data_IF_798347540973
#
_entry.id   IF_798347540973
#
_cell.length_a   1.000
_cell.length_b   1.000
_cell.length_c   1.000
_cell.angle_alpha   90.00
_cell.angle_beta   90.00
_cell.angle_gamma   90.00
#
_symmetry.space_group_name_H-M   'P 1'
#
loop_
_entity.id
_entity.type
_entity.pdbx_description
1 polymer ?
#
# COMPACT_ATOMS: atom_id res chain seq x y z
N UNK A 1 51.83 44.82 -52.37
CA UNK A 1 52.57 46.08 -52.13
C UNK A 1 51.30 46.13 -51.60
N UNK A 2 51.21 45.89 -50.36
CA UNK A 2 51.34 47.42 -49.05
C UNK A 2 49.85 47.79 -48.83
N UNK A 3 49.36 48.45 -47.62
CA UNK A 3 49.68 47.63 -46.40
C UNK A 3 48.76 48.44 -45.24
N UNK A 4 47.95 47.29 -44.17
CA UNK A 4 47.56 47.87 -43.23
C UNK A 4 46.87 49.41 -43.21
N UNK A 5 45.73 49.21 -42.16
CA UNK A 5 45.03 49.78 -41.21
C UNK A 5 43.99 49.12 -40.84
N UNK A 6 43.83 48.27 -39.60
CA UNK A 6 44.19 48.51 -37.86
C UNK A 6 43.17 49.06 -36.95
N UNK A 7 42.10 48.21 -36.46
CA UNK A 7 41.63 48.57 -35.16
C UNK A 7 40.88 46.95 -34.67
N UNK A 8 41.94 47.41 -33.17
CA UNK A 8 41.45 46.02 -32.41
C UNK A 8 39.85 46.06 -32.31
N UNK A 9 39.40 45.42 -32.08
CA UNK A 9 37.85 45.31 -31.43
C UNK A 9 37.81 43.98 -30.26
N UNK A 10 37.88 43.84 -28.96
CA UNK A 10 37.28 43.15 -27.73
C UNK A 10 37.06 41.91 -28.32
N UNK A 11 37.62 40.84 -27.77
CA UNK A 11 36.89 39.45 -27.06
C UNK A 11 35.67 39.94 -26.73
N UNK A 12 34.43 38.88 -27.18
CA UNK A 12 33.37 38.98 -26.44
C UNK A 12 33.19 37.51 -26.74
N UNK A 13 33.80 36.30 -25.25
CA UNK A 13 33.35 35.11 -24.97
C UNK A 13 31.89 35.28 -24.90
N UNK A 14 31.51 34.59 -25.36
CA UNK A 14 29.66 34.39 -25.33
C UNK A 14 29.65 33.08 -24.03
N UNK A 15 29.72 33.35 -23.15
CA UNK A 15 29.62 32.56 -22.40
C UNK A 15 28.12 32.26 -22.36
N UNK A 16 28.10 30.64 -22.92
CA UNK A 16 26.28 30.16 -23.00
C UNK A 16 26.60 29.35 -21.60
N UNK A 17 26.29 30.13 -20.26
CA UNK A 17 26.11 29.52 -19.40
C UNK A 17 24.88 29.74 -18.62
N UNK A 18 24.37 28.49 -18.47
CA UNK A 18 23.29 27.91 -17.70
C UNK A 18 21.87 28.67 -17.60
N UNK A 19 21.02 27.81 -18.77
CA UNK A 19 19.72 27.92 -18.43
C UNK A 19 19.18 26.42 -19.10
N UNK A 20 20.12 25.16 -18.63
CA UNK A 20 19.22 23.93 -17.95
C UNK A 20 18.38 24.04 -16.51
N UNK A 21 16.80 25.56 -16.94
CA UNK A 21 16.16 25.27 -16.00
C UNK A 21 15.80 23.70 -15.95
N UNK A 22 16.30 23.48 -14.87
CA UNK A 22 15.63 22.86 -13.84
C UNK A 22 13.41 22.91 -14.13
N UNK A 23 13.01 22.45 -14.84
CA UNK A 23 11.84 22.39 -14.89
C UNK A 23 11.12 21.84 -13.46
N UNK A 24 10.71 22.52 -12.46
CA UNK A 24 10.30 21.47 -11.36
C UNK A 24 9.64 20.87 -11.55
N UNK A 25 9.85 19.33 -11.61
CA UNK A 25 8.45 18.51 -12.00
C UNK A 25 7.84 18.48 -11.44
N UNK A 26 6.46 18.75 -11.61
CA UNK A 26 5.70 19.23 -10.47
C UNK A 26 5.57 17.68 -9.43
N UNK A 27 5.85 18.39 -8.26
CA UNK A 27 5.63 17.36 -7.28
C UNK A 27 4.32 16.87 -6.69
N UNK A 28 3.40 17.30 -7.67
CA UNK A 28 1.77 17.07 -7.39
C UNK A 28 0.99 16.02 -8.39
N UNK A 29 0.66 14.76 -7.77
CA UNK A 29 -0.35 13.87 -8.80
C UNK A 29 -1.76 14.34 -8.54
N UNK A 30 -2.10 13.58 -9.40
CA UNK A 30 -3.54 14.27 -9.72
C UNK A 30 -4.49 13.02 -8.78
N UNK A 31 -6.21 13.51 -8.83
CA UNK A 31 -6.83 13.60 -7.81
C UNK A 31 -6.44 11.09 -7.39
N UNK A 32 -6.95 11.44 -6.30
CA UNK A 32 -6.58 9.93 -5.66
C UNK A 32 -7.66 9.55 -4.72
N UNK A 33 -8.18 8.13 -4.11
CA UNK A 33 -8.85 7.76 -2.94
C UNK A 33 -7.70 7.21 -2.25
N UNK A 34 -7.84 7.62 -0.77
CA UNK A 34 -7.51 6.92 0.69
C UNK A 34 -8.62 6.61 1.16
N UNK A 35 -8.05 5.72 2.15
CA UNK A 35 -8.86 5.77 3.30
C UNK A 35 -9.27 6.83 4.10
N UNK A 36 -10.68 7.31 4.52
CA UNK A 36 -10.80 8.15 5.37
C UNK A 36 -10.35 7.77 6.98
N UNK A 37 -10.28 6.80 7.64
CA UNK A 37 -9.72 6.05 8.62
C UNK A 37 -8.77 4.74 8.28
N UNK A 38 -7.64 4.75 8.97
CA UNK A 38 -6.61 3.36 8.14
C UNK A 38 -6.23 2.64 9.48
N UNK A 39 -6.46 3.35 11.17
CA UNK A 39 -6.22 2.77 12.26
C UNK A 39 -7.58 2.72 13.21
N UNK A 40 -7.43 1.43 13.77
CA UNK A 40 -8.53 1.00 14.49
C UNK A 40 -7.70 -0.08 15.54
N UNK A 41 -8.83 0.45 16.88
CA UNK A 41 -7.82 0.03 18.29
C UNK A 41 -9.31 -0.71 19.32
N UNK A 42 -9.10 -1.70 19.20
CA UNK A 42 -9.99 -3.05 19.74
C UNK A 42 -9.74 -3.95 21.44
N UNK A 43 -10.28 -3.74 22.45
CA UNK A 43 -10.52 -4.03 23.52
C UNK A 43 -10.94 -5.38 23.52
N UNK A 44 -10.27 -6.29 24.16
CA UNK A 44 -10.89 -7.92 23.85
C UNK A 44 -10.64 -8.61 25.25
N UNK A 45 -11.59 -9.24 26.26
CA UNK A 45 -11.33 -9.62 27.33
C UNK A 45 -10.26 -10.84 26.88
N UNK A 46 -9.25 -11.45 27.96
CA UNK A 46 -8.61 -12.34 27.61
C UNK A 46 -8.26 -12.92 29.00
N UNK A 47 -7.26 -13.83 29.06
CA UNK A 47 -7.32 -14.89 29.92
C UNK A 47 -6.18 -13.72 30.98
N UNK A 48 -5.28 -13.35 30.71
CA UNK A 48 -5.07 -12.27 31.72
C UNK A 48 -5.46 -11.13 32.41
N UNK A 49 -6.77 -10.67 31.47
CA UNK A 49 -7.34 -9.29 32.07
C UNK A 49 -8.19 -8.51 30.36
N UNK A 50 -7.74 -7.56 29.96
CA UNK A 50 -8.19 -7.05 29.01
C UNK A 50 -6.76 -6.68 28.17
N UNK A 51 -7.14 -7.29 26.16
CA UNK A 51 -5.98 -7.45 25.56
C UNK A 51 -6.55 -6.09 24.97
N UNK A 52 -5.31 -5.45 24.47
CA UNK A 52 -5.85 -4.29 22.94
C UNK A 52 -5.17 -4.97 21.95
N UNK A 53 -5.94 -5.05 20.94
CA UNK A 53 -5.59 -5.40 19.78
C UNK A 53 -5.50 -3.99 18.61
N UNK A 54 -4.55 -3.66 17.71
CA UNK A 54 -4.89 -2.87 16.86
C UNK A 54 -4.76 -3.41 15.26
N UNK A 55 -5.46 -2.98 14.49
CA UNK A 55 -5.37 -3.27 13.16
C UNK A 55 -5.23 -1.54 11.92
N UNK A 56 -4.48 -1.93 11.32
CA UNK A 56 -3.97 -0.95 10.60
C UNK A 56 -4.38 -1.23 9.39
N UNK A 57 -4.84 -0.53 8.56
CA UNK A 57 -5.63 -0.95 6.71
C UNK A 57 -4.97 -0.06 6.09
N UNK A 58 -4.77 -0.47 4.57
CA UNK A 58 -4.17 0.25 3.83
C UNK A 58 -5.00 -0.31 2.03
N UNK A 59 -4.92 0.40 1.30
CA UNK A 59 -5.43 0.29 0.23
C UNK A 59 -4.65 0.37 -1.44
N UNK A 60 -4.62 -0.52 -1.74
CA UNK A 60 -3.65 -0.74 -2.94
C UNK A 60 -4.28 -0.89 -4.62
N UNK A 61 -4.28 -0.09 -5.16
CA UNK A 61 -4.97 -0.99 -6.83
C UNK A 61 -3.68 -1.25 -7.56
N UNK A 62 -3.75 -2.91 -8.05
CA UNK A 62 -2.90 -3.29 -8.43
C UNK A 62 -3.27 -3.03 -10.11
N UNK A 63 -2.89 -1.40 -11.00
CA UNK A 63 -3.09 -1.34 -12.31
C UNK A 63 -1.74 -1.01 -12.73
N UNK A 64 -1.33 -2.23 -12.67
CA UNK A 64 -0.16 -2.60 -13.01
C UNK A 64 0.36 -2.88 -14.32
N UNK A 65 -0.61 -1.73 -15.79
CA UNK A 65 0.44 -2.02 -16.76
C UNK A 65 1.69 -1.00 -16.41
N UNK A 66 2.84 -1.37 -16.24
CA UNK A 66 4.07 -0.34 -16.30
C UNK A 66 4.44 0.04 -17.20
N UNK A 67 3.94 1.53 -17.50
CA UNK A 67 4.25 2.51 -17.76
C UNK A 67 5.65 3.17 -17.66
N UNK A 68 6.68 3.04 -18.02
CA UNK A 68 8.43 3.12 -17.84
C UNK A 68 8.54 5.16 -17.81
N UNK A 69 8.77 5.05 -16.30
CA UNK A 69 9.35 6.27 -15.51
C UNK A 69 10.41 6.03 -15.76
N UNK A 70 11.32 6.56 -16.51
CA UNK A 70 12.94 6.69 -16.02
C UNK A 70 13.50 7.60 -15.04
N UNK A 71 13.57 7.60 -14.22
CA UNK A 71 14.37 8.49 -13.03
C UNK A 71 15.71 8.19 -13.64
N UNK A 72 16.51 9.09 -13.37
CA UNK A 72 17.87 9.90 -14.53
C UNK A 72 18.81 8.78 -13.76
N UNK A 73 18.62 7.62 -12.88
CA UNK A 73 19.92 6.66 -12.42
C UNK A 73 19.69 5.23 -11.97
N UNK A 74 17.99 4.98 -12.34
CA UNK A 74 18.11 3.83 -11.78
C UNK A 74 16.63 3.45 -13.04
N UNK A 75 17.18 1.89 -13.66
CA UNK A 75 15.79 1.34 -14.51
C UNK A 75 14.98 0.21 -13.70
N UNK A 76 14.12 0.31 -13.45
CA UNK A 76 13.20 -0.78 -13.40
C UNK A 76 12.98 -1.36 -14.02
N UNK A 77 13.38 -3.30 -13.69
CA UNK A 77 13.34 -3.66 -14.66
C UNK A 77 11.41 -4.01 -14.91
N UNK A 78 11.66 -4.39 -16.11
CA UNK A 78 10.27 -5.17 -17.31
C UNK A 78 9.56 -6.23 -16.71
N UNK A 79 8.45 -6.42 -15.94
CA UNK A 79 7.70 -7.46 -15.75
C UNK A 79 6.16 -7.19 -17.37
N UNK A 80 6.69 -7.52 -18.06
CA UNK A 80 5.44 -8.19 -18.92
C UNK A 80 4.71 -8.90 -18.80
N UNK A 81 3.36 -8.90 -18.04
CA UNK A 81 2.65 -10.23 -18.39
C UNK A 81 1.03 -9.81 -18.62
N UNK A 82 0.65 -10.69 -19.44
CA UNK A 82 -0.45 -10.47 -20.39
C UNK A 82 -1.67 -10.51 -19.62
N UNK A 83 -2.41 -9.33 -19.65
CA UNK A 83 -4.26 -9.64 -18.76
C UNK A 83 -4.38 -9.66 -17.83
N UNK A 84 -3.46 -9.20 -16.64
CA UNK A 84 -3.76 -9.50 -15.14
C UNK A 84 -4.93 -8.67 -14.85
N UNK A 85 -6.33 -9.22 -14.30
CA UNK A 85 -7.29 -8.39 -14.11
C UNK A 85 -6.92 -7.43 -13.28
N UNK A 86 -7.97 -6.35 -13.32
CA UNK A 86 -7.41 -5.06 -12.29
C UNK A 86 -8.02 -5.93 -11.09
N UNK A 87 -7.16 -5.46 -10.25
CA UNK A 87 -7.14 -6.14 -8.58
C UNK A 87 -7.25 -5.22 -7.71
N UNK A 88 -7.98 -5.07 -6.79
CA UNK A 88 -8.29 -4.29 -5.81
C UNK A 88 -8.03 -4.89 -4.36
N UNK A 89 -6.87 -4.31 -3.17
CA UNK A 89 -6.25 -4.72 -2.60
C UNK A 89 -7.00 -4.34 -1.25
N UNK A 90 -7.22 -4.51 -0.17
CA UNK A 90 -7.02 -3.84 0.77
C UNK A 90 -6.05 -4.94 2.00
N UNK A 91 -5.47 -4.49 2.68
CA UNK A 91 -3.92 -4.26 3.53
C UNK A 91 -4.68 -4.28 4.58
N UNK A 92 -4.09 -5.63 5.40
CA UNK A 92 -4.39 -5.76 7.09
C UNK A 92 -3.23 -5.85 7.50
N UNK A 93 -3.12 -5.15 8.60
CA UNK A 93 -1.88 -5.59 9.58
C UNK A 93 -2.30 -5.48 10.75
N UNK A 94 -2.53 -6.55 11.60
CA UNK A 94 -3.05 -6.61 13.27
C UNK A 94 -2.14 -7.05 13.72
N UNK A 95 -2.17 -6.76 15.13
CA UNK A 95 -1.50 -7.22 16.44
C UNK A 95 -1.55 -6.59 17.51
N UNK A 96 -1.28 -7.51 18.52
CA UNK A 96 -1.47 -7.58 19.77
C UNK A 96 -0.71 -5.98 20.47
N UNK A 97 -1.19 -5.54 21.59
CA UNK A 97 -0.36 -4.51 22.39
C UNK A 97 0.79 -5.51 23.13
N UNK A 98 1.87 -4.83 22.92
CA UNK A 98 3.23 -5.40 23.46
C UNK A 98 4.01 -6.48 23.05
N UNK A 99 3.43 -6.93 21.91
CA UNK A 99 3.64 -7.08 20.53
C UNK A 99 4.92 -6.57 20.12
N UNK A 100 5.84 -8.03 19.70
CA UNK A 100 6.89 -7.32 18.86
C UNK A 100 7.68 -8.37 17.49
N UNK A 101 7.74 -8.04 16.71
CA UNK A 101 8.20 -8.51 15.64
C UNK A 101 9.14 -10.31 16.24
N UNK A 102 8.75 -11.10 15.34
CA UNK A 102 9.66 -12.16 15.65
C UNK A 102 11.10 -12.46 15.43
N UNK A 103 11.27 -11.49 13.97
CA UNK A 103 12.91 -11.06 13.79
C UNK A 103 13.61 -10.12 14.66
N UNK A 104 12.85 -9.91 15.19
CA UNK A 104 14.14 -8.70 16.07
C UNK A 104 14.46 -9.13 17.21
N UNK A 105 15.87 -9.33 16.96
CA UNK A 105 16.78 -9.80 18.20
C UNK A 105 16.83 -9.85 19.20
N UNK A 106 16.90 -8.47 19.85
CA UNK A 106 17.13 -8.04 20.78
C UNK A 106 16.25 -7.54 22.50
N UNK A 107 14.61 -8.08 21.74
CA UNK A 107 13.64 -8.29 23.14
C UNK A 107 12.47 -9.16 22.68
N UNK A 108 12.36 -9.66 23.49
CA UNK A 108 11.02 -10.78 23.69
C UNK A 108 9.75 -9.94 23.97
N UNK A 109 9.01 -9.74 22.98
CA UNK A 109 7.45 -8.27 23.28
C UNK A 109 6.80 -10.01 23.39
N UNK A 110 5.70 -9.53 23.94
CA UNK A 110 4.56 -10.70 24.23
C UNK A 110 3.91 -11.35 22.69
N UNK A 111 3.57 -12.85 23.27
CA UNK A 111 3.67 -13.52 22.79
C UNK A 111 2.44 -13.86 21.77
N UNK A 112 2.21 -14.19 20.50
CA UNK A 112 0.53 -13.59 19.73
C UNK A 112 -0.08 -14.51 20.48
N UNK A 113 -1.58 -12.90 20.20
CA UNK A 113 -2.66 -13.81 20.28
C UNK A 113 -3.56 -14.19 19.36
N UNK A 114 -4.13 -15.03 19.09
CA UNK A 114 -4.32 -15.39 17.68
C UNK A 114 -5.57 -14.63 17.09
N UNK A 115 -5.67 -13.94 16.52
CA UNK A 115 -6.60 -12.79 15.70
C UNK A 115 -6.84 -13.45 13.75
N UNK A 116 -7.92 -14.01 13.98
CA UNK A 116 -8.62 -14.62 13.46
C UNK A 116 -9.36 -13.98 12.20
N UNK A 117 -9.00 -14.15 10.94
CA UNK A 117 -9.88 -12.92 10.28
C UNK A 117 -10.31 -14.14 8.89
N UNK A 118 -11.80 -14.22 8.73
CA UNK A 118 -12.46 -14.47 7.37
C UNK A 118 -12.27 -13.50 5.71
N UNK A 119 -12.07 -13.59 5.11
CA UNK A 119 -12.15 -13.27 3.88
C UNK A 119 -13.56 -12.94 3.18
N UNK A 120 -14.32 -14.40 3.71
CA UNK A 120 -15.30 -14.70 2.77
C UNK A 120 -16.81 -13.38 3.36
N UNK A 121 -16.79 -13.27 4.56
CA UNK A 121 -17.59 -12.08 4.60
C UNK A 121 -17.61 -10.72 4.21
N UNK A 122 -16.38 -10.30 3.82
CA UNK A 122 -15.74 -9.30 3.18
C UNK A 122 -16.23 -8.60 1.74
N UNK A 123 -16.82 -7.37 1.36
CA UNK A 123 -17.98 -7.29 0.11
C UNK A 123 -17.66 -5.60 0.40
N UNK A 124 -17.30 -5.07 -0.98
CA UNK A 124 -17.43 -3.45 -1.51
C UNK A 124 -18.45 -3.32 -2.05
N UNK A 125 -19.32 -2.31 -0.99
CA UNK A 125 -20.67 -1.48 -1.42
C UNK A 125 -20.49 -0.67 -2.97
N UNK A 126 -20.96 -0.94 -3.83
CA UNK A 126 -20.46 0.31 -4.84
C UNK A 126 -21.65 1.67 -4.66
N UNK A 127 -21.54 2.49 -5.47
CA UNK A 127 -22.52 3.71 -5.43
C UNK A 127 -24.02 3.30 -5.80
N UNK A 128 -23.78 2.31 -6.54
CA UNK A 128 -25.63 2.05 -7.40
C UNK A 128 -26.17 1.06 -5.68
N UNK A 129 -25.15 0.71 -5.16
CA UNK A 129 -25.93 -0.48 -3.64
C UNK A 129 -25.50 -1.64 -4.36
N UNK A 130 -25.04 -1.83 -5.61
CA UNK A 130 -24.37 -3.49 -5.90
C UNK A 130 -23.52 -3.72 -4.64
N UNK A 131 -23.01 -4.99 -4.78
CA UNK A 131 -22.33 -5.64 -4.02
C UNK A 131 -21.03 -6.65 -4.77
N UNK A 132 -19.56 -6.42 -4.69
CA UNK A 132 -18.68 -7.39 -4.86
C UNK A 132 -18.01 -7.97 -3.91
N UNK A 133 -18.13 -8.83 -3.89
CA UNK A 133 -17.53 -10.04 -2.68
C UNK A 133 -15.84 -10.06 -2.75
N UNK A 134 -15.07 -10.29 -1.80
CA UNK A 134 -14.01 -10.74 -2.18
C UNK A 134 -13.39 -11.95 -2.31
N UNK A 135 -12.55 -12.23 -2.54
CA UNK A 135 -11.93 -14.03 -2.73
C UNK A 135 -11.91 -14.35 -1.58
N UNK A 136 -11.79 -16.01 -1.40
CA UNK A 136 -12.53 -16.56 0.19
C UNK A 136 -11.12 -16.87 0.01
N UNK A 137 -10.14 -16.24 -0.60
CA UNK A 137 -8.49 -17.15 0.40
C UNK A 137 -7.99 -15.69 0.46
N UNK A 138 -7.16 -15.57 1.98
CA UNK A 138 -6.22 -14.32 2.54
C UNK A 138 -4.64 -14.82 1.58
N UNK A 139 -4.18 -13.59 1.25
CA UNK A 139 -2.78 -13.28 0.74
C UNK A 139 -2.14 -13.11 1.68
N UNK A 140 -0.81 -13.40 2.40
CA UNK A 140 -0.26 -12.89 2.95
C UNK A 140 1.45 -12.32 1.81
N UNK A 141 1.79 -11.14 2.51
CA UNK A 141 3.00 -10.15 2.05
C UNK A 141 4.31 -11.44 1.54
N UNK A 142 5.06 -10.90 0.78
CA UNK A 142 5.84 -11.77 -0.20
C UNK A 142 7.29 -10.56 -0.10
N UNK A 143 8.72 -11.35 0.66
CA UNK A 143 9.84 -10.60 0.50
C UNK A 143 10.56 -10.09 -0.29
N UNK A 144 10.05 -10.24 -1.43
CA UNK A 144 10.49 -10.04 -2.87
C UNK A 144 10.79 -8.35 -2.92
N UNK A 145 11.16 -7.89 -3.77
CA UNK A 145 11.98 -6.29 -3.59
C UNK A 145 10.76 -5.12 -3.97
N UNK A 146 9.52 -5.45 -4.47
CA UNK A 146 8.42 -4.54 -4.56
C UNK A 146 7.18 -5.18 -4.09
N UNK A 147 6.99 -5.47 -2.68
CA UNK A 147 5.75 -5.62 -2.10
C UNK A 147 4.48 -5.46 -2.11
N UNK A 148 4.35 -5.77 -3.54
CA UNK A 148 2.85 -5.38 -4.23
C UNK A 148 2.42 -6.81 -3.73
N UNK A 149 0.80 -6.70 -2.98
CA UNK A 149 0.27 -8.14 -3.15
C UNK A 149 -0.02 -8.79 -4.11
N UNK A 150 0.66 -9.71 -4.42
CA UNK A 150 0.70 -10.96 -5.60
C UNK A 150 -0.40 -12.32 -5.42
N UNK A 151 -1.50 -12.37 -6.60
CA UNK A 151 -2.38 -13.28 -6.64
C UNK A 151 -1.88 -14.72 -6.70
N UNK A 152 -0.31 -14.93 -6.69
CA UNK A 152 0.18 -15.95 -6.60
C UNK A 152 -0.34 -17.11 -5.70
N UNK A 153 -0.84 -18.12 -5.93
CA UNK A 153 -1.66 -19.18 -5.09
C UNK A 153 -0.72 -19.69 -3.64
N UNK A 154 0.48 -19.51 -4.30
CA UNK A 154 1.95 -19.71 -3.26
C UNK A 154 1.54 -19.08 -1.88
N UNK A 155 1.05 -18.06 -2.03
CA UNK A 155 0.58 -16.82 -0.73
C UNK A 155 -0.29 -16.94 -0.26
N UNK A 156 -1.37 -17.57 -1.04
CA UNK A 156 -2.82 -17.92 -0.69
C UNK A 156 -2.92 -18.98 1.15
N UNK A 157 -3.59 -18.34 1.91
CA UNK A 157 -3.89 -19.50 3.05
C UNK A 157 -5.51 -19.03 3.32
N UNK A 158 -6.31 -20.53 3.32
CA UNK A 158 -7.80 -20.57 3.39
C UNK A 158 -8.19 -19.38 4.35
N UNK A 159 -9.47 -19.04 4.43
CA UNK A 159 -10.35 -18.43 5.34
C UNK A 159 -10.81 -19.44 6.14
N UNK A 160 -10.92 -19.17 7.66
CA UNK A 160 -10.09 -17.91 8.58
C UNK A 160 -8.88 -18.18 8.53
N UNK A 161 -8.01 -17.39 8.95
CA UNK A 161 -6.42 -17.30 8.85
C UNK A 161 -6.02 -16.44 10.16
N UNK A 162 -5.08 -16.81 10.70
CA UNK A 162 -4.63 -16.12 11.94
C UNK A 162 -3.80 -15.11 11.37
N UNK A 163 -4.03 -13.56 11.48
CA UNK A 163 -3.69 -12.27 10.75
C UNK A 163 -2.69 -11.54 11.39
N UNK A 164 -2.34 -12.46 12.61
CA UNK A 164 -1.48 -12.25 13.72
C UNK A 164 -0.45 -13.17 13.95
N UNK A 165 -0.31 -14.54 13.14
CA UNK A 165 0.60 -15.15 12.88
C UNK A 165 2.39 -14.87 12.98
N UNK A 166 2.75 -15.80 13.48
CA UNK A 166 4.59 -15.37 13.28
C UNK A 166 4.87 -15.60 11.54
N UNK A 167 4.48 -16.66 10.92
CA UNK A 167 4.44 -16.55 9.87
C UNK A 167 4.29 -15.15 8.66
N UNK A 168 2.97 -14.35 9.22
CA UNK A 168 2.54 -13.27 8.56
C UNK A 168 3.90 -11.84 8.96
N UNK A 169 4.00 -11.74 10.27
CA UNK A 169 5.05 -10.97 10.82
C UNK A 169 6.24 -11.18 10.50
N UNK A 170 6.87 -12.21 9.51
CA UNK A 170 8.07 -12.28 9.61
C UNK A 170 8.17 -11.62 7.74
N UNK A 171 6.85 -11.84 7.01
CA UNK A 171 7.00 -10.59 6.10
C UNK A 171 6.75 -9.91 6.43
N UNK A 172 7.09 -8.56 6.47
CA UNK A 172 7.10 -7.44 6.73
C UNK A 172 7.17 -6.51 5.26
N UNK A 173 5.86 -5.57 5.14
CA UNK A 173 5.98 -5.06 3.93
C UNK A 173 7.05 -4.17 3.76
N UNK A 174 7.98 -3.88 1.99
CA UNK A 174 8.81 -2.53 2.23
C UNK A 174 7.93 -1.51 1.76
N UNK A 175 6.51 -1.38 1.51
CA UNK A 175 6.08 -0.72 1.15
C UNK A 175 4.98 0.36 1.84
N UNK A 176 4.81 0.01 3.01
CA UNK A 176 3.96 0.45 4.44
C UNK A 176 4.94 1.10 5.10
N UNK A 177 4.96 2.23 5.70
CA UNK A 177 5.73 3.06 6.77
C UNK A 177 5.90 1.72 7.80
N UNK A 178 5.09 0.96 7.86
CA UNK A 178 5.07 -0.23 9.36
C UNK A 178 6.39 -1.33 9.20
N UNK A 179 7.41 -1.01 9.33
CA UNK A 179 8.69 -1.46 9.58
C UNK A 179 8.60 -3.17 10.98
N UNK A 180 7.74 -2.87 11.64
CA UNK A 180 7.53 -3.58 12.54
C UNK A 180 6.63 -5.25 12.04
N UNK A 181 5.48 -4.95 11.48
CA UNK A 181 4.47 -5.58 11.60
C UNK A 181 4.24 -6.05 9.84
N UNK A 182 4.66 -7.46 9.55
CA UNK A 182 3.71 -7.84 8.61
C UNK A 182 2.25 -8.20 7.97
N UNK A 183 1.86 -8.05 7.28
CA UNK A 183 0.54 -8.17 6.37
C UNK A 183 0.11 -8.82 5.57
N UNK A 184 -1.50 -8.61 5.43
CA UNK A 184 -2.44 -9.81 4.88
C UNK A 184 -2.75 -8.81 4.15
N UNK A 185 -3.62 -9.43 2.64
CA UNK A 185 -4.61 -8.94 1.68
C UNK A 185 -5.59 -9.48 1.36
N UNK A 186 -6.61 -8.71 1.31
CA UNK A 186 -7.77 -8.83 0.65
C UNK A 186 -8.43 -8.44 -0.75
N UNK A 187 -8.50 -9.33 -1.39
CA UNK A 187 -8.63 -9.30 -2.71
C UNK A 187 -9.91 -9.19 -3.20
N UNK A 188 -9.96 -8.08 -3.84
CA UNK A 188 -11.66 -8.14 -4.76
C UNK A 188 -10.96 -7.48 -6.08
N UNK A 189 -11.58 -8.46 -7.06
CA UNK A 189 -12.14 -8.71 -8.86
C UNK A 189 -12.69 -7.18 -9.28
N UNK A 190 -11.76 -6.35 -9.50
CA UNK A 190 -12.88 -5.20 -10.12
C UNK A 190 -11.66 -3.99 -10.94
N UNK A 191 -12.00 -3.90 -12.24
CA UNK A 191 -11.80 -2.91 -13.19
C UNK A 191 -12.31 -1.44 -12.62
N UNK A 192 -13.41 -1.61 -12.02
CA UNK A 192 -14.56 -0.27 -11.48
C UNK A 192 -13.99 0.78 -10.74
N UNK A 193 -12.91 0.88 -10.63
CA UNK A 193 -12.10 1.67 -9.64
C UNK A 193 -11.92 2.84 -9.81
N UNK A 194 -11.99 3.96 -9.46
CA UNK A 194 -11.97 5.36 -9.36
C UNK A 194 -12.04 6.22 -8.26
N UNK A 195 -10.87 7.19 -8.46
CA UNK A 195 -10.77 8.33 -7.22
C UNK A 195 -11.81 8.86 -6.73
N UNK A 196 -12.98 9.21 -7.66
CA UNK A 196 -14.04 9.49 -7.43
C UNK A 196 -15.60 8.36 -6.26
N UNK A 197 -14.67 7.73 -6.71
CA UNK A 197 -15.76 6.30 -6.18
C UNK A 197 -16.39 6.28 -4.65
N UNK A 198 -17.54 6.51 -4.59
CA UNK A 198 -17.58 6.64 -2.92
C UNK A 198 -18.13 5.07 -2.11
N UNK A 199 -17.22 4.18 -2.50
CA UNK A 199 -17.43 3.00 -1.81
C UNK A 199 -17.46 2.68 -0.64
N UNK A 200 -18.23 1.82 0.62
CA UNK A 200 -17.88 1.03 1.18
C UNK A 200 -17.49 -0.13 1.37
N UNK A 201 -15.88 -0.38 2.19
CA UNK A 201 -15.55 -1.57 2.30
C UNK A 201 -15.94 -2.20 3.51
N UNK A 202 -16.68 -3.27 3.46
CA UNK A 202 -16.89 -3.95 4.67
C UNK A 202 -15.98 -5.07 4.49
N UNK A 203 -15.57 -5.45 5.87
CA UNK A 203 -14.14 -6.51 6.43
C UNK A 203 -15.09 -7.42 6.78
N UNK A 204 -16.54 -7.23 7.47
CA UNK A 204 -16.86 -8.07 8.41
C UNK A 204 -16.20 -8.05 10.07
N UNK A 205 -15.84 -8.99 10.69
CA UNK A 205 -15.43 -9.33 11.95
C UNK A 205 -13.79 -9.63 11.83
N UNK A 206 -13.32 -9.59 12.94
CA UNK A 206 -11.81 -10.23 13.39
C UNK A 206 -12.51 -10.98 14.43
N UNK A 207 -11.96 -12.67 15.09
CA UNK A 207 -11.96 -13.41 15.95
C UNK A 207 -11.27 -13.58 16.70
N UNK A 208 -10.83 -12.85 17.81
CA UNK A 208 -9.77 -12.94 19.12
C UNK A 208 -10.69 -13.46 20.34
N UNK A 209 -9.78 -14.47 20.86
CA UNK A 209 -9.73 -14.86 22.34
C UNK A 209 -11.74 -15.83 21.89
N UNK A 210 -11.99 -16.31 20.61
CA UNK A 210 -13.61 -16.44 20.69
C UNK A 210 -14.49 -15.43 20.75
N UNK A 211 -14.11 -14.47 20.54
CA UNK A 211 -14.82 -13.25 20.91
C UNK A 211 -15.09 -12.68 19.15
N UNK A 212 -16.25 -12.14 18.63
CA UNK A 212 -16.11 -11.56 17.32
C UNK A 212 -16.20 -9.98 17.70
N UNK A 213 -15.04 -9.37 17.36
CA UNK A 213 -15.49 -7.77 16.52
C UNK A 213 -15.48 -7.74 15.39
N UNK A 214 -16.45 -6.34 15.32
CA UNK A 214 -16.85 -6.03 13.97
C UNK A 214 -15.54 -4.97 13.87
N UNK A 215 -15.21 -4.79 11.99
CA UNK A 215 -14.12 -3.77 12.13
C UNK A 215 -15.61 -2.70 10.96
N UNK A 216 -15.32 -1.88 11.25
CA UNK A 216 -15.81 -0.49 11.23
C UNK A 216 -16.03 -0.85 9.28
N UNK A 217 -17.17 -0.27 8.92
CA UNK A 217 -16.79 -0.17 7.16
C UNK A 217 -15.90 1.07 6.99
N UNK A 218 -14.73 0.40 5.95
CA UNK A 218 -13.93 1.61 5.82
C UNK A 218 -14.51 2.54 4.22
N UNK A 219 -14.69 3.77 4.52
CA UNK A 219 -14.89 4.82 3.43
C UNK A 219 -13.78 5.33 2.79
N UNK A 220 -14.09 5.30 1.31
CA UNK A 220 -12.80 6.03 0.70
C UNK A 220 -13.33 7.98 0.91
N UNK A 221 -12.07 8.29 0.84
CA UNK A 221 -12.02 9.71 1.04
C UNK A 221 -11.10 10.47 -0.07
N UNK A 222 -11.72 10.86 -0.85
CA UNK A 222 -11.44 12.29 -2.06
C UNK A 222 -9.99 13.30 -1.70
N UNK A 223 -8.92 12.70 -2.10
CA UNK A 223 -8.24 13.98 -2.13
C UNK A 223 -7.47 14.49 -3.23
N UNK A 224 -7.67 15.77 -3.90
CA UNK A 224 -7.74 16.47 -5.23
C UNK A 224 -6.25 16.73 -5.64
N UNK A 225 -5.57 16.94 -4.79
CA UNK A 225 -3.80 17.07 -5.08
C UNK A 225 -3.03 16.48 -4.00
N UNK A 226 -2.03 15.55 -4.49
CA UNK A 226 -1.04 14.49 -3.39
C UNK A 226 0.65 15.88 -3.65
N UNK A 227 0.66 16.25 -2.44
CA UNK A 227 2.73 16.39 -2.65
C UNK A 227 2.87 15.70 -1.81
N UNK A 228 4.07 14.85 -2.88
CA UNK A 228 5.16 13.89 -2.73
C UNK A 228 5.65 13.80 -1.09
N UNK A 229 5.07 12.55 -0.77
CA UNK A 229 5.47 11.90 0.65
C UNK A 229 5.68 10.51 0.58
N UNK A 230 7.11 10.27 -0.27
CA UNK A 230 7.73 8.73 -0.40
C UNK A 230 6.54 8.12 -1.59
N UNK A 231 6.93 6.71 -1.16
CA UNK A 231 6.48 6.15 -2.29
C UNK A 231 5.36 4.92 -1.17
N UNK A 232 4.04 5.62 -0.71
CA UNK A 232 2.79 5.52 -0.20
C UNK A 232 2.01 4.63 -1.36
N UNK A 233 1.34 3.17 -1.02
CA UNK A 233 0.09 3.15 -1.39
C UNK A 233 -0.94 3.59 -1.97
N UNK A 234 -0.89 3.97 -2.61
CA UNK A 234 -1.53 4.90 -3.11
C UNK A 234 -2.90 4.82 -4.74
N UNK A 235 -3.65 4.61 -4.53
CA UNK A 235 -5.05 4.26 -5.71
C UNK A 235 -4.26 6.05 -6.75
N UNK A 236 -4.36 5.53 -8.39
CA UNK A 236 -4.27 6.00 -9.29
C UNK A 236 -5.62 6.45 -9.65
N UNK A 237 -6.19 7.75 -10.60
CA UNK A 237 -7.24 7.22 -11.46
C UNK A 237 -7.03 6.50 -12.41
#
# INVERSE_FOLDING_TARGET
MSVHWGIKAATVVLLSGALNACVPYPREREAYSDLCQSEYQFTVPGMAGKNKIFLQTWLFDHETTYERYKQAHFTIPYVQGPGAPHEFYVQLIAWNEDRKRPSRASSRGEPAIPILYDSRQAYITFENGSRLFARPEIFIGNNKVYDFPTPDMAYARPSPYDINSDEVHRLVPKLTNNDDYGSVYVLFKTAAFNANSKWTINLGSLEVNGQKIAIPPLRLCYHPLKKWVGIEPLMRP
#
